data_IF_081097771696
#
_entry.id   IF_081097771696
#
_cell.length_a   1.000
_cell.length_b   1.000
_cell.length_c   1.000
_cell.angle_alpha   90.00
_cell.angle_beta   90.00
_cell.angle_gamma   90.00
#
_symmetry.space_group_name_H-M   'P 1'
#
loop_
_entity.id
_entity.type
_entity.pdbx_description
1 polymer ?
#
# COMPACT_ATOMS: atom_id res chain seq x y z
N UNK A 1 13.96 -2.94 -2.01
CA UNK A 1 14.58 -3.95 -2.27
C UNK A 1 13.22 -4.79 -3.00
N UNK A 2 13.69 -5.26 -4.53
CA UNK A 2 12.80 -6.02 -5.26
C UNK A 2 12.83 -7.46 -4.79
N UNK A 3 12.57 -8.06 -3.96
CA UNK A 3 12.56 -9.23 -2.65
C UNK A 3 11.27 -9.66 -3.18
N UNK A 4 10.43 -8.80 -3.49
CA UNK A 4 8.77 -9.17 -3.43
C UNK A 4 7.94 -9.46 -4.34
N UNK A 5 9.10 -9.23 -5.81
CA UNK A 5 8.62 -9.91 -7.27
C UNK A 5 8.87 -11.14 -7.58
N UNK A 6 9.14 -12.01 -6.50
CA UNK A 6 9.18 -13.38 -6.81
C UNK A 6 7.93 -13.82 -7.70
N UNK A 7 8.37 -14.06 -9.10
CA UNK A 7 7.39 -14.86 -10.20
C UNK A 7 6.90 -16.44 -9.52
N UNK A 8 7.40 -16.78 -8.12
CA UNK A 8 7.85 -18.05 -7.62
C UNK A 8 6.18 -18.58 -6.48
N UNK A 9 5.42 -17.08 -6.19
CA UNK A 9 4.98 -17.67 -5.19
C UNK A 9 3.34 -18.01 -5.55
N UNK A 10 2.95 -18.77 -4.82
CA UNK A 10 1.21 -19.76 -5.18
C UNK A 10 0.32 -19.04 -5.08
N UNK A 11 0.79 -17.71 -4.02
CA UNK A 11 -0.60 -16.55 -3.73
C UNK A 11 0.10 -14.83 -3.42
N UNK A 12 -0.17 -14.49 -3.52
CA UNK A 12 0.02 -12.84 -3.19
C UNK A 12 -1.17 -12.77 -2.07
N UNK A 13 -1.10 -12.43 -1.01
CA UNK A 13 -1.87 -12.12 0.35
C UNK A 13 -1.82 -10.68 0.79
N UNK A 14 -2.84 -9.83 0.78
CA UNK A 14 -2.90 -8.57 1.67
C UNK A 14 -3.88 -8.60 2.37
N UNK A 15 -3.20 -8.31 3.97
CA UNK A 15 -4.48 -8.41 5.21
C UNK A 15 -5.60 -7.48 4.77
N UNK A 16 -6.92 -7.70 5.01
CA UNK A 16 -8.02 -6.89 5.18
C UNK A 16 -8.29 -6.64 3.10
N UNK A 17 -7.56 -7.39 2.56
CA UNK A 17 -7.75 -7.46 1.27
C UNK A 17 -8.51 -8.47 0.35
N UNK A 18 -7.75 -10.02 0.62
CA UNK A 18 -7.87 -10.97 0.14
C UNK A 18 -7.87 -12.15 0.89
N UNK A 19 -7.49 -12.38 2.02
CA UNK A 19 -6.84 -13.45 2.98
C UNK A 19 -7.58 -14.58 2.98
N UNK A 20 -8.55 -14.09 2.63
CA UNK A 20 -9.49 -15.37 2.49
C UNK A 20 -9.70 -15.91 1.86
N UNK A 21 -8.55 -15.76 0.32
CA UNK A 21 -8.26 -16.84 -1.45
C UNK A 21 -7.43 -17.81 -0.72
N UNK A 22 -6.70 -18.06 0.79
CA UNK A 22 -5.50 -18.25 1.14
C UNK A 22 -6.65 -19.78 1.06
N UNK A 23 -5.13 -21.05 0.88
CA UNK A 23 -5.63 -22.06 0.62
C UNK A 23 -5.11 -23.09 1.12
N UNK A 24 -4.80 -23.66 2.53
CA UNK A 24 -3.70 -24.67 2.49
C UNK A 24 -3.14 -25.71 2.19
N UNK A 25 -3.81 -26.29 0.75
CA UNK A 25 -4.18 -27.64 -0.18
C UNK A 25 -3.39 -27.28 -0.82
N UNK A 26 -3.20 -25.97 -1.30
CA UNK A 26 -2.79 -25.47 -2.58
C UNK A 26 -1.82 -24.28 -2.51
N UNK A 27 -1.71 -23.83 -1.80
CA UNK A 27 -0.75 -22.39 -1.55
C UNK A 27 0.58 -22.70 -0.44
N UNK A 28 1.51 -23.28 -1.01
CA UNK A 28 2.81 -23.69 -0.28
C UNK A 28 3.79 -22.41 -0.20
N UNK A 29 3.54 -21.59 -1.15
CA UNK A 29 4.70 -20.02 -1.38
C UNK A 29 3.83 -19.06 -1.32
N UNK A 30 4.08 -18.15 -0.30
CA UNK A 30 2.84 -17.04 -0.23
C UNK A 30 3.74 -15.52 0.14
N UNK A 31 3.06 -15.08 -1.03
CA UNK A 31 3.69 -13.39 -0.82
C UNK A 31 2.86 -12.53 -0.14
N UNK A 32 3.54 -11.79 1.16
CA UNK A 32 3.03 -10.36 1.51
C UNK A 32 2.85 -9.70 1.01
N UNK A 33 3.01 -9.70 -0.06
CA UNK A 33 3.57 -8.27 -1.26
C UNK A 33 4.48 -7.14 -0.60
N UNK A 34 4.33 -6.34 -1.40
CA UNK A 34 5.44 -4.99 -0.78
C UNK A 34 4.74 -4.21 0.44
N UNK A 35 5.28 -3.20 1.29
CA UNK A 35 4.75 -2.29 2.37
C UNK A 35 3.72 -1.05 1.25
N UNK A 36 4.42 -0.90 0.23
CA UNK A 36 3.30 -0.30 -0.66
C UNK A 36 2.18 -0.69 -1.27
N UNK A 37 2.03 -1.78 -1.83
CA UNK A 37 1.20 -2.48 -2.20
C UNK A 37 0.17 -2.98 -0.52
N UNK A 38 0.70 -2.70 0.51
CA UNK A 38 -0.24 -3.30 1.52
C UNK A 38 -0.59 -2.17 1.89
N UNK A 39 0.10 -0.55 1.64
CA UNK A 39 -0.60 1.08 1.91
C UNK A 39 -1.59 0.79 0.92
N UNK A 40 -1.92 0.38 -0.87
CA UNK A 40 -2.56 0.95 -1.65
C UNK A 40 -3.77 0.27 -1.85
N UNK A 41 -3.45 -1.16 -1.66
CA UNK A 41 -4.32 -1.98 -2.34
C UNK A 41 -5.86 -1.69 -1.09
N UNK A 42 -5.59 -1.40 0.27
CA UNK A 42 -7.01 -1.69 1.37
C UNK A 42 -7.88 -0.32 0.84
N UNK A 43 -7.12 0.86 0.50
CA UNK A 43 -7.65 2.20 0.06
C UNK A 43 -8.38 2.11 -0.90
N UNK A 44 -7.20 1.62 -2.36
CA UNK A 44 -8.37 1.20 -3.13
C UNK A 44 -9.23 0.12 -3.58
N UNK A 45 -9.16 -0.73 -2.54
CA UNK A 45 -10.35 -1.65 -1.88
C UNK A 45 -11.56 -0.86 -2.22
N UNK A 46 -11.74 0.10 -1.24
CA UNK A 46 -12.72 0.91 -0.72
C UNK A 46 -13.42 1.75 -1.93
N UNK A 47 -12.16 2.69 -2.51
CA UNK A 47 -12.80 3.07 -3.43
C UNK A 47 -13.48 3.00 -4.89
N UNK A 48 -12.80 1.32 -5.16
CA UNK A 48 -13.38 0.82 -5.96
C UNK A 48 -14.46 0.08 -5.69
N UNK A 49 -14.72 -0.82 -4.79
CA UNK A 49 -16.06 -1.02 -3.94
C UNK A 49 -17.48 -0.07 -3.71
N UNK A 50 -17.39 1.41 -3.25
CA UNK A 50 -18.11 2.21 -3.79
C UNK A 50 -18.29 3.01 -4.35
N UNK A 51 -16.99 3.85 -5.36
CA UNK A 51 -17.22 4.20 -6.50
C UNK A 51 -16.95 3.96 -7.53
N UNK A 52 -16.45 2.74 -7.55
CA UNK A 52 -15.57 1.78 -8.62
C UNK A 52 -14.82 3.17 -9.15
N UNK A 53 -12.75 2.14 -9.70
CA UNK A 53 -11.96 3.01 -10.48
C UNK A 53 -11.98 2.44 -11.51
N UNK A 54 -12.15 3.87 -12.74
CA UNK A 54 -12.24 3.59 -13.82
C UNK A 54 -10.32 3.15 -14.12
N UNK A 55 -9.50 4.61 -13.82
CA UNK A 55 -8.46 4.27 -14.05
C UNK A 55 -7.21 5.16 -13.27
N UNK A 56 -5.91 5.12 -12.59
CA UNK A 56 -5.35 6.04 -12.06
C UNK A 56 -3.60 5.89 -11.82
N UNK A 57 -3.08 6.98 -11.26
CA UNK A 57 -1.50 7.39 -11.10
C UNK A 57 -1.36 7.00 -10.06
N UNK A 58 -0.36 6.24 -9.70
CA UNK A 58 -0.05 6.34 -7.99
C UNK A 58 1.76 7.03 -7.98
N UNK A 59 1.56 7.84 -6.82
CA UNK A 59 3.20 8.35 -6.95
C UNK A 59 3.57 7.74 -5.52
N UNK A 60 4.50 6.68 -5.08
CA UNK A 60 4.88 7.17 -3.48
C UNK A 60 5.84 7.61 -3.01
N UNK A 61 5.94 8.58 -2.22
CA UNK A 61 7.05 9.25 -1.95
C UNK A 61 7.27 8.03 -0.32
N UNK A 62 8.93 7.79 -0.78
CA UNK A 62 9.34 6.58 -0.53
C UNK A 62 10.22 7.31 0.96
N UNK A 63 10.26 6.38 2.32
CA UNK A 63 11.88 6.42 2.41
C UNK A 63 12.56 5.63 1.73
N UNK A 64 14.30 6.21 2.12
CA UNK A 64 14.86 5.20 1.78
C UNK A 64 15.36 3.60 2.33
N UNK A 65 16.03 3.29 1.96
CA UNK A 65 16.08 1.83 2.01
C UNK A 65 17.40 1.34 1.96
N UNK A 66 17.51 -0.17 2.11
CA UNK A 66 19.40 -0.91 1.78
C UNK A 66 19.50 -0.98 0.26
N UNK A 67 18.41 -0.39 -0.69
CA UNK A 67 18.79 -0.60 -2.10
C UNK A 67 19.81 0.44 -2.89
N UNK A 68 19.41 1.68 -1.77
CA UNK A 68 20.20 2.96 -2.23
C UNK A 68 20.80 3.09 -1.41
N UNK A 69 22.36 3.51 -2.42
CA UNK A 69 23.73 3.58 -1.54
C UNK A 69 23.79 4.99 -0.58
N UNK A 70 24.61 4.77 0.75
CA UNK A 70 24.23 5.71 1.71
C UNK A 70 25.11 6.67 1.01
N UNK A 71 26.34 7.31 0.29
CA UNK A 71 27.22 7.61 -0.63
C UNK A 71 27.27 7.11 -1.94
N UNK A 72 27.48 8.32 -3.16
CA UNK A 72 27.83 8.08 -4.33
C UNK A 72 28.60 7.04 -4.43
N UNK A 73 27.96 5.53 -5.36
CA UNK A 73 28.80 4.49 -5.65
C UNK A 73 28.24 4.02 -6.58
N UNK A 74 29.00 3.10 -7.60
CA UNK A 74 28.03 2.40 -8.50
C UNK A 74 26.70 1.43 -8.13
N UNK A 75 26.09 1.22 -8.66
CA UNK A 75 24.78 0.78 -8.78
C UNK A 75 24.35 0.32 -10.20
N UNK A 76 24.46 -0.67 -10.46
CA UNK A 76 23.25 -1.11 -11.74
C UNK A 76 22.07 0.06 -12.32
N UNK A 77 21.52 0.63 -11.65
CA UNK A 77 20.34 2.00 -11.10
C UNK A 77 21.41 2.88 -11.07
N UNK A 78 21.35 4.21 -12.01
CA UNK A 78 22.18 5.08 -11.67
C UNK A 78 21.61 6.38 -10.85
N UNK A 79 20.39 6.54 -10.99
CA UNK A 79 19.83 7.27 -10.26
C UNK A 79 19.35 6.40 -8.59
N UNK A 80 19.31 5.06 -8.12
CA UNK A 80 20.56 4.36 -7.14
C UNK A 80 21.28 4.56 -6.37
N UNK A 81 22.63 4.68 -7.77
CA UNK A 81 23.54 5.34 -7.35
C UNK A 81 24.80 6.19 -6.54
N UNK A 82 23.02 7.45 -6.44
CA UNK A 82 23.45 8.60 -5.28
C UNK A 82 22.99 8.17 -4.10
N UNK A 83 23.81 9.44 -3.23
CA UNK A 83 23.58 9.34 -1.86
C UNK A 83 21.95 9.64 -1.20
N UNK A 84 21.40 8.63 -0.92
CA UNK A 84 20.18 8.02 -0.23
C UNK A 84 19.85 9.66 0.73
N UNK A 85 20.73 10.03 1.34
CA UNK A 85 20.06 10.91 2.82
C UNK A 85 20.46 12.47 2.06
N UNK A 86 20.75 12.39 0.53
CA UNK A 86 20.47 14.11 0.15
C UNK A 86 20.14 14.23 -0.99
N UNK A 87 19.54 13.28 -1.67
CA UNK A 87 18.91 12.92 -2.89
C UNK A 87 17.66 12.51 -2.96
N UNK A 88 16.56 13.30 -3.86
CA UNK A 88 15.42 12.65 -4.34
C UNK A 88 15.33 11.72 -5.47
N UNK A 89 15.14 10.44 -5.48
CA UNK A 89 15.55 9.32 -6.33
C UNK A 89 14.53 8.66 -6.88
N UNK A 90 13.95 9.42 -8.33
CA UNK A 90 12.67 8.49 -9.53
C UNK A 90 13.37 7.27 -9.39
N UNK A 91 12.49 6.45 -9.02
CA UNK A 91 12.67 4.36 -9.51
C UNK A 91 11.09 4.38 -9.71
N UNK A 92 11.45 2.84 -10.63
CA UNK A 92 10.47 2.14 -10.87
C UNK A 92 9.73 1.42 -9.22
N UNK A 93 8.68 0.74 -9.32
CA UNK A 93 8.00 0.61 -8.15
C UNK A 93 6.91 -1.09 -9.22
N UNK A 94 7.04 -2.21 -8.51
CA UNK A 94 6.06 -2.81 -8.63
C UNK A 94 4.55 -2.48 -8.32
N UNK A 95 4.47 -2.11 -7.34
CA UNK A 95 3.40 -1.92 -6.23
C UNK A 95 2.04 -1.77 -6.86
N UNK A 96 2.06 -0.94 -7.80
CA UNK A 96 0.64 -0.60 -9.01
C UNK A 96 0.11 -2.09 -9.40
N UNK A 97 1.14 -2.32 -10.00
CA UNK A 97 0.81 -4.10 -10.86
C UNK A 97 0.38 -5.06 -9.97
N UNK A 98 0.96 -5.29 -8.66
CA UNK A 98 1.09 -5.86 -7.50
C UNK A 98 -0.40 -6.07 -6.84
N UNK A 99 -1.11 -4.52 -7.24
CA UNK A 99 -2.22 -4.60 -6.58
C UNK A 99 -3.04 -5.56 -7.51
N UNK A 100 -3.02 -5.60 -8.74
CA UNK A 100 -3.50 -6.90 -9.61
C UNK A 100 -3.66 -7.74 -9.08
N UNK A 101 -2.90 -8.55 -8.46
CA UNK A 101 -2.45 -9.66 -8.42
C UNK A 101 -3.71 -9.82 -6.57
N UNK A 102 -4.50 -8.93 -5.99
CA UNK A 102 -4.69 -8.99 -4.95
C UNK A 102 -6.54 -8.49 -5.19
N UNK A 103 -6.18 -7.79 -6.27
CA UNK A 103 -7.76 -6.99 -6.12
C UNK A 103 -7.91 -7.25 -8.12
N UNK A 104 -8.08 -8.13 -8.50
CA UNK A 104 -8.34 -8.76 -9.96
C UNK A 104 -8.94 -7.55 -11.24
N UNK A 105 -10.17 -6.74 -10.35
CA UNK A 105 -10.85 -5.81 -11.14
C UNK A 105 -10.09 -4.82 -11.52
N UNK A 106 -8.88 -4.35 -10.59
CA UNK A 106 -7.74 -3.58 -10.93
C UNK A 106 -7.00 -3.92 -12.47
N UNK A 107 -6.76 -4.78 -12.94
CA UNK A 107 -5.53 -5.48 -13.76
C UNK A 107 -5.91 -4.28 -15.06
N UNK A 108 -4.44 -3.71 -15.13
CA UNK A 108 -4.16 -2.71 -16.22
C UNK A 108 -5.19 -1.27 -15.57
N UNK A 109 -5.20 -1.14 -14.93
CA UNK A 109 -6.19 0.53 -14.53
C UNK A 109 -5.57 1.08 -13.70
N UNK A 110 -4.23 0.78 -12.78
CA UNK A 110 -3.54 1.78 -12.47
C UNK A 110 -1.72 1.47 -12.83
N UNK A 111 -1.35 2.39 -12.76
CA UNK A 111 0.22 2.86 -12.84
C UNK A 111 0.93 3.48 -12.09
N UNK A 112 2.20 3.27 -11.99
CA UNK A 112 2.81 4.65 -11.20
C UNK A 112 4.56 3.78 -10.79
N UNK A 113 4.99 5.23 -9.91
CA UNK A 113 6.32 4.88 -9.50
C UNK A 113 6.85 5.42 -8.07
N UNK A 114 8.04 5.57 -7.69
CA UNK A 114 8.14 5.89 -6.27
C UNK A 114 9.81 6.47 -6.98
N UNK A 115 9.00 7.96 -5.52
CA UNK A 115 10.58 9.24 -5.46
C UNK A 115 10.82 8.39 -3.76
N UNK A 116 11.91 8.34 -4.08
CA UNK A 116 12.77 8.04 -2.59
C UNK A 116 12.98 9.18 -2.45
N UNK A 117 13.23 9.52 -1.06
CA UNK A 117 13.24 10.60 -0.02
C UNK A 117 14.23 10.46 1.07
N UNK A 118 15.16 11.75 1.37
CA UNK A 118 15.93 11.35 2.58
C UNK A 118 15.11 11.56 4.08
N UNK A 119 14.81 10.49 4.05
CA UNK A 119 13.66 10.34 5.08
C UNK A 119 14.00 8.81 5.81
N UNK A 120 14.06 8.35 6.82
CA UNK A 120 14.53 7.12 7.36
C UNK A 120 14.04 6.06 7.42
N UNK A 121 12.55 6.86 7.92
CA UNK A 121 11.44 5.94 7.84
C UNK A 121 9.84 6.66 7.71
N UNK A 122 9.05 6.20 7.30
CA UNK A 122 7.40 6.37 6.84
C UNK A 122 7.60 6.94 5.52
N UNK A 123 6.28 6.41 5.02
CA UNK A 123 5.82 7.03 3.59
C UNK A 123 4.89 6.89 3.42
N UNK A 124 4.57 7.12 2.15
CA UNK A 124 2.86 7.63 2.06
C UNK A 124 2.68 7.51 0.13
N UNK A 125 1.50 7.47 -0.24
CA UNK A 125 1.13 6.87 -1.13
C UNK A 125 -0.08 8.39 -1.56
N UNK A 126 0.67 8.38 -3.18
CA UNK A 126 -0.26 9.84 -3.34
C UNK A 126 -1.20 9.01 -4.87
N UNK A 127 -1.98 8.37 -4.56
CA UNK A 127 -3.27 8.14 -5.83
C UNK A 127 -4.37 9.33 -6.38
N UNK A 128 -4.14 9.50 -7.56
CA UNK A 128 -4.69 10.50 -8.51
C UNK A 128 -5.95 9.37 -9.01
N UNK A 129 -6.86 9.46 -9.12
CA UNK A 129 -7.87 8.19 -10.29
C UNK A 129 -9.03 8.98 -10.78
N UNK A 130 -9.38 7.97 -11.52
CA UNK A 130 -11.14 8.59 -12.21
C UNK A 130 -11.66 7.43 -11.23
N UNK A 131 -13.01 8.23 -10.54
CA UNK A 131 -13.88 7.44 -10.45
C UNK A 131 -15.53 7.11 -11.76
N UNK A 132 -15.85 5.74 -11.15
CA UNK A 132 -16.65 5.61 -12.54
C UNK A 132 -18.21 6.14 -12.35
N UNK A 133 -17.90 6.72 -10.99
CA UNK A 133 -19.75 7.16 -10.50
C UNK A 133 -19.37 8.76 -9.51
N UNK A 134 -19.97 9.38 -9.85
CA UNK A 134 -19.78 10.73 -9.21
C UNK A 134 -19.61 10.78 -7.64
N UNK A 135 -18.93 11.67 -7.19
CA UNK A 135 -18.63 11.75 -5.82
C UNK A 135 -18.51 12.76 -5.10
N UNK A 136 -18.48 13.22 -3.71
CA UNK A 136 -17.91 14.56 -3.17
C UNK A 136 -16.91 14.06 -2.48
N UNK A 137 -15.95 14.77 -1.84
CA UNK A 137 -14.88 14.67 -0.81
C UNK A 137 -15.03 14.00 0.15
N UNK A 138 -16.41 14.85 0.57
CA UNK A 138 -16.77 14.40 2.19
C UNK A 138 -17.42 12.67 1.87
N UNK A 139 -18.26 12.14 1.16
CA UNK A 139 -18.44 11.21 0.49
C UNK A 139 -17.45 10.07 0.71
N UNK A 140 -16.38 10.46 -0.18
CA UNK A 140 -15.14 9.86 -0.15
C UNK A 140 -14.27 9.42 1.15
N UNK A 141 -14.39 10.32 1.89
CA UNK A 141 -13.79 10.69 3.50
C UNK A 141 -14.38 9.88 3.92
N UNK A 142 -16.23 9.56 4.46
CA UNK A 142 -16.79 9.33 4.88
C UNK A 142 -16.73 7.56 4.45
N UNK A 143 -16.47 7.26 3.02
CA UNK A 143 -16.47 5.98 2.74
C UNK A 143 -14.93 5.36 3.59
N UNK A 144 -14.00 5.51 3.66
CA UNK A 144 -13.18 5.67 4.27
C UNK A 144 -12.68 5.21 5.69
N UNK A 145 -13.90 6.48 6.35
CA UNK A 145 -13.97 6.70 7.74
C UNK A 145 -14.52 5.08 8.27
N UNK A 146 -15.49 4.71 7.62
CA UNK A 146 -16.37 3.82 7.91
C UNK A 146 -15.70 2.69 7.58
N UNK A 147 -14.95 2.59 6.75
CA UNK A 147 -13.85 0.65 6.30
C UNK A 147 -13.20 0.69 7.69
N UNK A 148 -12.33 1.94 7.70
CA UNK A 148 -11.26 2.15 9.39
C UNK A 148 -11.68 1.68 10.61
N UNK A 149 -12.97 2.12 10.73
CA UNK A 149 -13.97 1.74 11.99
C UNK A 149 -14.41 0.34 12.05
N UNK A 150 -15.00 -0.15 10.89
CA UNK A 150 -15.63 -1.51 10.60
C UNK A 150 -14.75 -2.51 9.96
N UNK A 151 -14.78 -2.63 8.76
CA UNK A 151 -14.10 -3.59 7.86
C UNK A 151 -13.13 -4.19 7.88
N UNK A 152 -11.86 -3.47 8.01
CA UNK A 152 -10.61 -3.04 7.77
C UNK A 152 -10.28 -2.28 8.93
N UNK A 153 -10.47 -2.57 10.44
CA UNK A 153 -10.61 -1.80 11.75
C UNK A 153 -9.08 -2.34 11.97
N UNK A 154 -7.93 -1.90 12.07
CA UNK A 154 -6.30 -2.40 12.50
C UNK A 154 -5.48 -2.31 11.38
N UNK A 155 -6.37 -2.19 10.23
CA UNK A 155 -5.24 -2.38 8.31
C UNK A 155 -5.67 -0.88 8.27
N UNK A 156 -6.94 -0.58 8.28
CA UNK A 156 -6.96 0.89 7.47
C UNK A 156 -7.37 1.84 8.58
N UNK A 157 -6.52 3.13 8.75
CA UNK A 157 -6.90 3.92 9.60
C UNK A 157 -7.43 5.02 8.44
N UNK A 158 -8.26 6.13 9.61
CA UNK A 158 -8.43 7.38 9.25
C UNK A 158 -7.82 8.87 9.82
N UNK A 159 -7.44 9.93 9.39
CA UNK A 159 -7.09 11.06 10.26
C UNK A 159 -7.38 11.86 9.83
N UNK A 160 -7.99 13.08 10.11
CA UNK A 160 -8.80 14.24 10.11
C UNK A 160 -7.45 15.31 10.69
N UNK A 161 -6.23 14.89 11.65
CA UNK A 161 -5.49 15.49 12.28
C UNK A 161 -3.99 16.15 11.27
N UNK A 162 -3.85 17.45 11.20
CA UNK A 162 -2.77 17.79 10.18
C UNK A 162 -1.19 17.50 11.06
N UNK A 163 -1.19 15.71 10.60
CA UNK A 163 -0.05 15.18 10.59
C UNK A 163 1.10 14.83 9.99
N UNK A 164 2.61 14.61 9.80
CA UNK A 164 3.38 14.81 9.13
C UNK A 164 4.20 13.00 9.36
N UNK A 165 5.01 12.79 8.49
CA UNK A 165 5.42 11.81 8.27
C UNK A 165 6.22 10.84 9.91
N UNK A 166 6.94 11.65 10.65
CA UNK A 166 7.22 11.89 12.10
C UNK A 166 6.53 10.67 12.72
N UNK A 167 5.08 11.40 13.07
CA UNK A 167 3.85 11.24 13.57
C UNK A 167 3.56 9.81 13.51
N UNK A 168 3.24 9.27 12.44
CA UNK A 168 3.23 8.03 11.93
C UNK A 168 3.82 7.08 12.19
N UNK A 169 5.13 7.07 12.93
CA UNK A 169 6.73 6.34 13.20
C UNK A 169 6.10 5.08 14.19
N UNK A 170 6.14 3.72 14.02
CA UNK A 170 5.64 2.43 14.88
C UNK A 170 4.59 2.50 14.70
N UNK A 171 3.53 3.22 13.83
CA UNK A 171 2.34 2.97 13.65
C UNK A 171 1.89 1.34 13.00
N UNK A 172 1.00 0.84 13.39
CA UNK A 172 1.06 -0.69 12.67
C UNK A 172 -0.10 -0.55 11.75
N UNK A 173 -0.80 0.08 11.66
CA UNK A 173 -1.56 0.04 10.47
C UNK A 173 -1.02 0.15 8.95
N UNK A 174 -1.62 -0.61 8.34
CA UNK A 174 -1.13 -0.65 6.68
C UNK A 174 -0.97 0.65 5.89
N UNK A 175 -1.99 1.19 6.38
CA UNK A 175 -2.50 2.25 5.69
C UNK A 175 -3.73 2.97 6.63
N UNK A 176 -3.40 4.64 6.28
CA UNK A 176 -3.54 5.62 6.82
C UNK A 176 -3.84 6.82 6.06
N UNK A 177 -5.04 7.11 5.42
CA UNK A 177 -5.97 7.75 4.84
C UNK A 177 -5.16 9.26 5.98
N UNK A 178 -5.59 10.07 5.14
CA UNK A 178 -4.79 11.72 5.55
C UNK A 178 -6.35 12.29 4.28
N UNK A 179 -7.78 12.07 5.37
CA UNK A 179 -9.01 13.33 5.24
C UNK A 179 -8.57 14.72 5.19
N UNK A 180 -7.75 15.39 5.44
CA UNK A 180 -7.44 16.74 4.74
C UNK A 180 -6.70 17.02 3.70
N UNK A 181 -6.05 16.21 3.12
CA UNK A 181 -5.35 15.89 2.12
C UNK A 181 -6.10 15.33 0.98
N UNK A 182 -7.40 14.94 0.94
CA UNK A 182 -8.32 14.33 -0.45
C UNK A 182 -8.98 15.62 -0.79
N UNK A 183 -8.62 15.32 -2.16
CA UNK A 183 -9.10 16.76 -2.56
C UNK A 183 -9.73 15.84 -4.35
N UNK A 184 -10.71 17.07 -4.82
CA UNK A 184 -11.20 16.52 -6.35
C UNK A 184 -11.06 17.67 -7.18
N UNK A 185 -11.06 17.20 -8.64
CA UNK A 185 -11.55 18.35 -9.29
C UNK A 185 -12.82 17.71 -10.53
N UNK A 186 -13.66 18.01 -10.87
CA UNK A 186 -14.97 18.13 -10.93
C UNK A 186 -15.16 17.02 -9.75
N UNK A 187 -16.60 16.05 -10.70
CA UNK A 187 -17.20 14.98 -9.53
C UNK A 187 -16.69 13.52 -9.42
N UNK A 188 -15.22 12.99 -10.87
CA UNK A 188 -15.19 12.30 -10.23
C UNK A 188 -13.35 11.86 -10.41
N UNK A 189 -12.50 13.08 -10.64
CA UNK A 189 -10.84 12.93 -10.62
C UNK A 189 -10.55 13.11 -8.92
N UNK A 190 -10.06 12.29 -8.48
CA UNK A 190 -9.84 12.08 -6.89
C UNK A 190 -8.26 12.27 -6.59
N UNK A 191 -7.70 12.62 -5.42
CA UNK A 191 -6.44 12.99 -5.26
C UNK A 191 -6.79 12.31 -3.59
N UNK A 192 -6.05 11.05 -3.34
CA UNK A 192 -5.82 10.55 -1.92
C UNK A 192 -4.67 10.32 -1.25
N UNK A 193 -4.05 10.44 -0.18
CA UNK A 193 -2.83 10.22 0.47
C UNK A 193 -3.49 9.50 1.25
N UNK A 194 -1.96 8.47 1.71
CA UNK A 194 -1.82 7.92 2.13
C UNK A 194 -0.94 7.34 3.53
N UNK A 195 -1.20 7.08 4.53
CA UNK A 195 0.54 7.13 4.61
C UNK A 195 0.68 5.82 5.91
N UNK A 196 1.85 5.13 5.57
CA UNK A 196 2.11 3.92 6.43
C UNK A 196 3.46 4.23 6.93
N UNK A 197 4.00 3.25 8.16
CA UNK A 197 5.62 2.94 8.48
C UNK A 197 5.80 1.47 7.81
N UNK A 198 6.35 2.11 6.64
CA UNK A 198 7.20 0.99 5.48
C UNK A 198 8.00 -0.55 5.99
N UNK A 199 7.96 0.03 7.42
CA UNK A 199 9.28 -1.27 7.99
C UNK A 199 7.83 -1.51 9.24
N UNK A 200 7.63 -1.10 10.13
CA UNK A 200 6.86 -1.51 11.12
C UNK A 200 5.46 -1.93 10.84
N UNK A 201 4.87 -0.84 9.87
CA UNK A 201 3.58 -2.03 9.67
C UNK A 201 3.19 -3.03 9.12
N UNK A 202 4.26 -2.84 7.42
CA UNK A 202 4.70 -4.20 6.99
C UNK A 202 5.65 -5.35 7.60
N UNK A 203 5.84 -5.33 8.81
CA UNK A 203 6.27 -6.11 9.52
C UNK A 203 5.41 -6.49 10.63
N UNK A 204 4.26 -5.90 11.02
CA UNK A 204 3.14 -5.82 11.74
C UNK A 204 2.05 -7.05 10.58
N UNK A 205 2.19 -6.77 10.09
CA UNK A 205 1.21 -7.54 8.66
C UNK A 205 1.50 -8.84 8.17
N UNK A 206 2.95 -8.98 8.21
CA UNK A 206 3.78 -10.37 8.08
C UNK A 206 3.32 -11.07 9.29
N UNK A 207 3.54 -10.94 10.55
CA UNK A 207 3.08 -11.54 11.59
C UNK A 207 1.58 -11.69 11.60
N UNK A 208 0.43 -10.58 11.36
CA UNK A 208 -0.56 -11.63 10.88
C UNK A 208 -0.79 -12.30 9.86
N UNK A 209 -0.16 -12.09 9.12
CA UNK A 209 -0.42 -13.31 7.98
C UNK A 209 -0.16 -14.67 8.13
N UNK A 210 1.23 -14.68 9.31
CA UNK A 210 1.73 -16.01 9.90
C UNK A 210 0.93 -16.50 10.61
N UNK A 211 0.17 -15.75 11.67
CA UNK A 211 -0.61 -16.06 12.37
C UNK A 211 -2.40 -16.41 11.41
N UNK A 212 -2.39 -15.47 10.67
CA UNK A 212 -3.68 -16.27 9.68
C UNK A 212 -3.73 -17.52 9.43
N UNK A 213 -2.34 -17.29 8.71
CA UNK A 213 -2.25 -19.56 8.27
C UNK A 213 -1.81 -20.39 9.35
N UNK A 214 -1.19 -19.83 9.72
CA UNK A 214 -1.70 -20.98 11.44
C UNK A 214 -2.93 -21.61 11.69
N UNK A 215 -3.58 -20.44 11.63
CA UNK A 215 -4.80 -20.70 12.32
C UNK A 215 -5.68 -21.84 11.53
N UNK A 216 -5.77 -21.43 9.92
CA UNK A 216 -6.16 -22.45 8.62
C UNK A 216 -5.39 -23.99 8.93
N UNK A 217 -4.08 -24.04 9.16
CA UNK A 217 -3.53 -24.98 9.29
C UNK A 217 -3.78 -25.76 10.59
N UNK A 218 -4.55 -25.25 11.84
CA UNK A 218 -4.76 -26.07 12.83
C UNK A 218 -5.72 -27.03 12.49
N UNK A 219 -5.18 -28.26 12.19
CA UNK A 219 -6.31 -29.32 12.77
C UNK A 219 -6.42 -29.36 14.20
N UNK A 220 -7.94 -29.32 13.91
CA UNK A 220 -8.88 -29.16 15.66
C UNK A 220 -8.28 -30.56 15.95
N UNK A 221 -7.54 -30.59 17.18
CA UNK A 221 -7.26 -31.55 18.22
C UNK A 221 -8.19 -31.69 19.10
N UNK A 222 -9.05 -32.25 18.85
CA UNK A 222 -10.61 -32.50 19.80
C UNK A 222 -9.82 -34.37 20.28
#
# INVERSE_FOLDING_TARGET
SDVCSSDLEDKTIVMGVNEEEYDKDIHNIISNASCTTNCLAPFAKVLDKEFGIEEGLMTTIHAYTNDQRILDKSHKDLRRARAAGESMIPTTTGAAKAVAKVLPQLEGKLNGFAVRVPTPTVSLVDLVCILKKDATVEEVNAAFKKAAETDMKGILGYSEEPLVSIDYRGDERSSIVDGLSTMSMGSRMFKVISWYDNEWGYSSRTVDLVDYVASKDRKSVV
#
